data_IF_838518052111
#
_entry.id   IF_838518052111
#
_cell.length_a   1.000
_cell.length_b   1.000
_cell.length_c   1.000
_cell.angle_alpha   90.00
_cell.angle_beta   90.00
_cell.angle_gamma   90.00
#
_symmetry.space_group_name_H-M   'P 1'
#
loop_
_entity.id
_entity.type
_entity.pdbx_description
1 polymer ?
#
# COMPACT_ATOMS: atom_id res chain seq x y z
N UNK A 1 -21.21 -9.27 -6.66
CA UNK A 1 -20.99 -8.35 -8.13
C UNK A 1 -19.17 -7.67 -8.12
N UNK A 2 -18.91 -8.04 -9.21
CA UNK A 2 -18.05 -7.52 -10.12
C UNK A 2 -17.51 -6.04 -10.02
N UNK A 3 -17.19 -5.54 -9.22
CA UNK A 3 -16.50 -3.73 -9.22
C UNK A 3 -15.44 -3.25 -10.57
N UNK A 4 -16.49 -2.84 -11.33
CA UNK A 4 -15.30 -2.19 -12.73
C UNK A 4 -15.89 -0.56 -12.92
N UNK A 5 -15.83 0.05 -12.01
CA UNK A 5 -15.81 1.23 -11.58
C UNK A 5 -14.34 1.49 -12.45
N UNK A 6 -14.50 2.73 -13.39
CA UNK A 6 -13.21 3.18 -14.20
C UNK A 6 -12.59 4.20 -13.25
N UNK A 7 -13.01 4.94 -12.35
CA UNK A 7 -12.21 5.49 -11.29
C UNK A 7 -11.63 5.02 -10.45
N UNK A 8 -12.24 3.80 -9.63
CA UNK A 8 -11.15 2.90 -8.94
C UNK A 8 -10.37 2.47 -9.41
N UNK A 9 -10.30 1.97 -10.60
CA UNK A 9 -9.57 1.42 -11.53
C UNK A 9 -8.22 2.06 -12.12
N UNK A 10 -8.61 3.47 -12.01
CA UNK A 10 -7.70 4.83 -12.09
C UNK A 10 -7.12 5.03 -10.72
N UNK A 11 -7.59 4.57 -9.96
CA UNK A 11 -6.58 4.81 -8.25
C UNK A 11 -5.87 4.05 -7.94
N UNK A 12 -6.54 2.82 -8.62
CA UNK A 12 -5.54 1.35 -8.16
C UNK A 12 -3.99 1.21 -9.56
N UNK A 13 -4.57 2.11 -10.87
CA UNK A 13 -3.75 2.14 -11.84
C UNK A 13 -2.62 2.48 -11.00
N UNK A 14 -2.67 4.19 -10.59
CA UNK A 14 -1.87 4.99 -9.56
C UNK A 14 -1.32 4.58 -8.83
N UNK A 15 -1.94 3.94 -7.70
CA UNK A 15 -1.21 3.23 -6.41
C UNK A 15 -0.19 2.10 -7.34
N UNK A 16 -0.89 1.03 -7.87
CA UNK A 16 0.15 0.33 -8.21
C UNK A 16 1.77 0.75 -8.88
N UNK A 17 1.57 2.08 -9.81
CA UNK A 17 2.56 2.74 -10.42
C UNK A 17 3.70 3.00 -9.15
N UNK A 18 3.39 4.03 -8.12
CA UNK A 18 3.79 4.59 -6.63
C UNK A 18 3.98 3.41 -6.08
N UNK A 19 4.16 2.25 -6.09
CA UNK A 19 4.24 1.43 -5.01
C UNK A 19 5.13 0.69 -5.77
N UNK A 20 5.37 0.62 -7.27
CA UNK A 20 5.90 -0.13 -8.29
C UNK A 20 7.94 1.00 -8.15
N UNK A 21 7.24 2.35 -8.08
CA UNK A 21 8.78 3.45 -8.08
C UNK A 21 9.24 3.11 -6.73
N UNK A 22 8.25 2.91 -5.42
CA UNK A 22 8.68 2.96 -4.57
C UNK A 22 10.21 1.60 -3.94
N UNK A 23 9.91 0.86 -4.91
CA UNK A 23 10.34 -0.67 -4.25
C UNK A 23 12.00 -0.67 -4.93
N UNK A 24 11.38 0.00 -6.12
CA UNK A 24 12.22 -0.54 -7.31
C UNK A 24 14.16 0.73 -6.98
N UNK A 25 13.65 1.42 -5.56
CA UNK A 25 15.26 2.19 -5.36
C UNK A 25 16.35 1.18 -5.46
N UNK A 26 17.67 1.09 -5.52
CA UNK A 26 18.25 0.30 -4.60
C UNK A 26 18.62 0.07 -3.73
N UNK A 27 18.92 1.27 -3.06
CA UNK A 27 19.54 1.39 -1.82
C UNK A 27 18.27 1.01 -0.60
N UNK A 28 16.96 1.01 -1.01
CA UNK A 28 15.86 0.49 -0.13
C UNK A 28 15.76 -0.61 0.00
N UNK A 29 15.37 -1.51 -1.97
CA UNK A 29 14.71 -2.40 -2.46
C UNK A 29 15.26 -3.66 -1.40
N UNK A 30 16.27 -3.82 -1.00
CA UNK A 30 17.01 -5.36 0.28
C UNK A 30 16.73 -5.08 1.51
N UNK A 31 16.35 -4.05 1.88
CA UNK A 31 15.18 -3.73 3.39
C UNK A 31 13.65 -3.59 3.19
N UNK A 32 13.49 -3.19 1.95
CA UNK A 32 11.66 -4.35 1.81
C UNK A 32 11.04 -5.32 1.72
N UNK A 33 12.28 -6.19 1.10
CA UNK A 33 12.05 -7.32 0.26
C UNK A 33 12.49 -8.00 1.55
N UNK A 34 13.56 -8.09 2.49
CA UNK A 34 13.59 -8.72 4.06
C UNK A 34 13.05 -8.46 5.04
N UNK A 35 11.83 -7.39 4.45
CA UNK A 35 10.82 -7.01 5.92
C UNK A 35 10.24 -7.99 5.86
N UNK A 36 9.45 -8.60 7.22
CA UNK A 36 8.87 -9.79 7.80
C UNK A 36 7.66 -9.36 7.19
N UNK A 37 6.80 -9.75 6.71
CA UNK A 37 5.34 -9.57 6.08
C UNK A 37 4.80 -11.06 6.11
N UNK A 38 3.57 -10.80 6.78
CA UNK A 38 3.04 -11.88 6.73
C UNK A 38 2.79 -12.68 5.04
N UNK A 39 2.98 -14.15 4.54
CA UNK A 39 3.04 -14.53 3.01
C UNK A 39 1.14 -14.09 2.89
N UNK A 40 -0.01 -14.39 3.96
CA UNK A 40 -1.35 -13.96 3.28
C UNK A 40 -1.52 -12.49 3.07
N UNK A 41 -0.44 -11.31 3.59
CA UNK A 41 -0.94 -9.90 3.79
C UNK A 41 -0.27 -9.78 2.27
N UNK A 42 1.08 -10.24 2.08
CA UNK A 42 1.93 -10.10 0.56
C UNK A 42 0.87 -10.76 -0.31
N UNK A 43 0.51 -11.71 -0.79
CA UNK A 43 -0.78 -12.29 -1.63
C UNK A 43 -1.86 -11.18 -1.52
N UNK A 44 -2.66 -10.37 -0.32
CA UNK A 44 -3.96 -9.71 -0.42
C UNK A 44 -3.16 -8.32 -1.52
N UNK A 45 -1.91 -8.08 -1.38
CA UNK A 45 -1.66 -6.84 -2.11
C UNK A 45 -1.79 -6.68 -3.18
N UNK A 46 -1.05 -8.12 -3.90
CA UNK A 46 -1.06 -8.44 -5.50
C UNK A 46 -2.02 -8.15 -6.20
N UNK A 47 -3.45 -7.94 -6.19
CA UNK A 47 -4.36 -7.46 -6.78
C UNK A 47 -4.28 -5.90 -7.20
N UNK A 48 -3.55 -5.10 -6.14
CA UNK A 48 -3.70 -4.27 -6.53
C UNK A 48 -2.58 -3.21 -6.55
N UNK A 49 -1.48 -4.07 -7.05
CA UNK A 49 -0.41 -3.90 -7.31
C UNK A 49 0.47 -4.46 -8.43
N UNK A 50 0.61 -5.81 -8.33
CA UNK A 50 1.40 -6.50 -9.67
C UNK A 50 0.27 -7.53 -10.37
N UNK A 51 -1.17 -7.57 -10.23
CA UNK A 51 -2.25 -7.94 -11.06
C UNK A 51 -3.23 -7.18 -11.64
N UNK A 52 -3.03 -6.05 -11.56
CA UNK A 52 -4.04 -4.94 -11.81
C UNK A 52 -4.38 -5.19 -13.38
N UNK A 53 -3.99 -5.44 -14.14
CA UNK A 53 -4.29 -6.24 -15.58
C UNK A 53 -5.28 -6.79 -15.80
N UNK A 54 -5.03 -8.11 -14.84
CA UNK A 54 -6.07 -9.25 -14.87
C UNK A 54 -7.40 -8.68 -14.02
N UNK A 55 -7.34 -7.92 -12.99
CA UNK A 55 -8.40 -8.32 -12.10
C UNK A 55 -9.10 -7.03 -12.98
N UNK A 56 -8.35 -5.82 -13.76
CA UNK A 56 -9.17 -4.85 -14.78
C UNK A 56 -10.11 -5.54 -15.38
N UNK A 57 -9.85 -6.74 -16.15
CA UNK A 57 -10.56 -7.71 -16.78
C UNK A 57 -11.26 -8.59 -16.28
N UNK A 58 -11.41 -8.72 -14.89
CA UNK A 58 -12.27 -9.87 -14.67
C UNK A 58 -13.30 -8.54 -13.71
N UNK A 59 -12.97 -7.75 -13.33
CA UNK A 59 -12.97 -6.95 -12.18
C UNK A 59 -13.15 -7.46 -10.58
N UNK A 60 -13.05 -6.50 -9.77
CA UNK A 60 -12.81 -6.93 -8.85
C UNK A 60 -14.08 -7.39 -7.39
N UNK A 61 -14.14 -8.52 -6.46
CA UNK A 61 -14.14 -7.99 -5.35
C UNK A 61 -14.52 -7.20 -4.29
N UNK A 62 -15.30 -6.88 -3.71
CA UNK A 62 -15.25 -5.70 -2.45
C UNK A 62 -14.49 -6.24 -1.05
N UNK A 63 -14.72 -7.73 -0.87
CA UNK A 63 -14.04 -8.12 -0.29
C UNK A 63 -12.49 -8.01 -0.42
N UNK A 64 -11.74 -8.79 -1.62
CA UNK A 64 -10.55 -8.48 -2.55
C UNK A 64 -10.22 -7.06 -2.24
N UNK A 65 -11.24 -6.03 -2.71
CA UNK A 65 -10.55 -4.81 -2.55
C UNK A 65 -10.33 -4.41 -0.84
N UNK A 66 -10.83 -5.05 0.08
CA UNK A 66 -10.86 -4.23 1.52
C UNK A 66 -9.49 -4.82 1.44
N UNK A 67 -9.44 -6.33 1.31
CA UNK A 67 -8.47 -6.62 2.00
C UNK A 67 -6.80 -6.76 0.92
N UNK A 68 -6.90 -6.21 -0.07
CA UNK A 68 -5.84 -5.29 -0.51
C UNK A 68 -5.25 -4.46 0.27
N UNK A 69 -6.11 -3.16 0.57
CA UNK A 69 -6.40 -2.43 0.98
C UNK A 69 -5.45 -2.36 2.43
N UNK A 70 -5.98 -3.12 3.04
CA UNK A 70 -5.72 -3.45 4.70
C UNK A 70 -4.59 -4.01 4.56
N UNK A 71 -3.99 -5.01 3.84
CA UNK A 71 -2.35 -4.99 3.53
C UNK A 71 -1.46 -4.02 3.00
N UNK A 72 -2.07 -2.74 2.03
CA UNK A 72 -1.31 -2.11 1.77
C UNK A 72 -0.99 -1.32 2.89
N UNK A 73 -1.89 -0.61 3.68
CA UNK A 73 -2.10 0.00 4.85
C UNK A 73 -0.79 -0.97 6.09
N UNK A 74 -0.84 -2.32 6.29
CA UNK A 74 0.02 -3.10 7.09
C UNK A 74 1.36 -2.72 6.40
N UNK A 75 1.22 -2.97 5.14
CA UNK A 75 2.49 -2.65 4.53
C UNK A 75 3.51 -1.66 5.02
N UNK A 76 2.88 -0.29 4.76
CA UNK A 76 2.71 0.46 4.72
C UNK A 76 3.09 1.27 6.41
N UNK A 77 2.45 0.59 7.21
CA UNK A 77 3.11 1.01 8.35
C UNK A 77 4.12 0.26 9.44
N UNK A 78 4.39 -1.08 8.26
CA UNK A 78 5.90 -1.51 8.93
C UNK A 78 7.20 -0.92 7.97
N UNK A 79 6.68 -0.57 7.32
CA UNK A 79 7.85 0.36 6.50
C UNK A 79 8.51 1.47 7.53
N UNK A 80 7.19 2.52 7.61
CA UNK A 80 7.24 3.44 8.68
C UNK A 80 8.23 2.86 9.98
N UNK A 81 7.94 1.28 10.74
CA UNK A 81 8.01 1.39 11.68
C UNK A 81 9.27 0.67 11.92
N UNK A 82 9.71 -0.42 10.41
CA UNK A 82 10.98 -1.48 11.09
C UNK A 82 12.11 -0.87 9.98
N UNK A 83 11.39 -0.37 8.57
CA UNK A 83 12.61 -0.44 7.67
C UNK A 83 13.03 0.65 7.63
N UNK A 84 12.26 1.92 7.87
CA UNK A 84 12.97 3.73 7.69
C UNK A 84 13.66 3.58 9.07
N UNK A 85 13.51 3.52 10.20
CA UNK A 85 14.36 3.59 11.64
C UNK A 85 15.98 2.74 10.79
N UNK A 86 15.67 1.16 10.37
CA UNK A 86 17.00 0.61 10.53
C UNK A 86 17.59 1.05 9.16
N UNK A 87 16.95 1.60 7.73
CA UNK A 87 17.88 1.99 6.77
C UNK A 87 18.41 3.34 7.66
N UNK A 88 17.82 3.96 8.48
CA UNK A 88 18.42 5.70 9.37
C UNK A 88 19.61 5.26 10.00
N UNK A 89 19.35 4.10 11.04
CA UNK A 89 20.62 3.34 11.61
C UNK A 89 22.08 3.26 10.52
N UNK A 90 21.67 2.62 9.61
CA UNK A 90 22.73 1.79 8.45
C UNK A 90 23.46 2.96 8.39
N UNK A 91 23.04 4.17 7.96
CA UNK A 91 23.43 5.49 7.09
C UNK A 91 24.41 6.16 8.35
N UNK A 92 24.88 5.59 9.38
CA UNK A 92 25.92 6.02 10.13
C UNK A 92 27.15 5.48 10.30
N UNK A 93 27.24 4.22 9.44
CA UNK A 93 28.27 3.77 8.65
C UNK A 93 29.30 4.62 8.00
N UNK A 94 30.48 4.54 7.95
CA UNK A 94 31.82 4.25 6.76
C UNK A 94 31.59 4.44 5.19
N UNK A 95 30.36 4.89 4.95
CA UNK A 95 29.91 5.01 3.57
C UNK A 95 30.98 6.45 3.43
N UNK A 96 31.47 5.79 1.83
CA UNK A 96 31.97 6.94 1.20
C UNK A 96 30.84 8.24 0.93
N UNK A 97 31.72 9.54 1.11
CA UNK A 97 30.73 10.61 0.86
C UNK A 97 29.49 10.76 -0.14
N UNK A 98 29.35 10.88 -0.87
CA UNK A 98 29.03 11.02 -2.38
C UNK A 98 27.86 9.55 -2.15
N UNK A 99 28.64 8.07 -1.94
CA UNK A 99 27.32 7.05 -1.57
C UNK A 99 26.51 7.26 -0.51
N UNK A 100 26.72 7.86 0.35
CA UNK A 100 26.30 8.42 1.67
C UNK A 100 25.17 9.44 1.29
N UNK A 101 25.64 10.29 0.67
CA UNK A 101 24.57 11.46 0.31
C UNK A 101 23.09 10.62 -0.53
N UNK A 102 23.65 9.58 -1.55
CA UNK A 102 22.49 9.24 -2.24
C UNK A 102 21.75 8.10 -2.04
N UNK A 103 22.17 7.46 -0.50
CA UNK A 103 21.48 6.80 0.53
C UNK A 103 20.89 7.48 1.51
N UNK A 104 21.10 8.70 1.98
CA UNK A 104 20.60 9.75 2.59
C UNK A 104 19.31 9.77 1.76
N UNK A 105 19.50 10.69 0.40
CA UNK A 105 18.03 11.16 -0.85
C UNK A 105 17.37 9.66 -0.99
N UNK A 106 17.81 8.82 -0.97
CA UNK A 106 17.24 7.29 -1.19
C UNK A 106 15.78 7.13 0.19
N UNK A 107 16.87 7.19 0.96
CA UNK A 107 15.71 6.85 2.53
C UNK A 107 14.91 8.19 2.66
N UNK A 108 14.83 9.44 2.73
CA UNK A 108 14.17 10.66 2.34
C UNK A 108 13.12 10.40 1.45
N UNK A 109 13.22 10.31 0.07
CA UNK A 109 12.17 9.91 -0.57
C UNK A 109 11.82 8.72 -0.40
N UNK A 110 11.84 7.43 0.38
CA UNK A 110 11.06 6.62 1.01
C UNK A 110 9.86 6.78 1.47
N UNK A 111 10.45 7.89 2.55
CA UNK A 111 9.35 8.26 3.41
C UNK A 111 8.56 9.05 2.51
N UNK A 112 8.66 9.69 1.91
CA UNK A 112 7.47 10.65 0.93
C UNK A 112 6.61 9.74 0.28
N UNK A 113 7.44 9.06 -0.71
CA UNK A 113 6.82 8.03 -1.31
C UNK A 113 5.81 6.93 -0.48
N UNK A 114 5.87 6.82 0.81
CA UNK A 114 5.36 6.29 2.06
C UNK A 114 4.06 6.94 2.70
N UNK A 115 4.14 8.06 1.85
CA UNK A 115 3.13 8.70 2.25
C UNK A 115 2.09 9.05 1.00
N UNK A 116 2.41 9.43 0.08
CA UNK A 116 1.94 9.15 -1.20
C UNK A 116 0.83 8.17 -1.33
N UNK A 117 1.35 6.93 -1.16
CA UNK A 117 0.87 5.53 -0.76
C UNK A 117 -0.21 5.53 0.23
N UNK A 118 0.29 6.01 1.19
CA UNK A 118 -0.94 6.00 1.98
C UNK A 118 -2.07 6.82 1.89
N UNK A 119 -2.01 7.84 1.17
CA UNK A 119 -2.86 8.80 0.42
C UNK A 119 -3.94 8.09 -0.82
N UNK A 120 -2.95 7.50 -1.78
CA UNK A 120 -3.72 6.65 -2.36
C UNK A 120 -4.35 5.35 -2.04
N UNK A 121 -4.20 4.93 -0.70
CA UNK A 121 -4.68 3.92 -0.02
C UNK A 121 -6.28 4.34 0.70
N UNK A 122 -5.95 5.62 1.11
CA UNK A 122 -7.29 6.02 1.88
C UNK A 122 -8.29 6.55 0.61
N UNK A 123 -8.05 7.46 -0.03
CA UNK A 123 -8.58 7.58 -1.53
C UNK A 123 -9.58 6.12 -1.98
N UNK A 124 -9.00 5.31 -2.29
CA UNK A 124 -8.96 4.15 -2.59
C UNK A 124 -10.40 3.39 -1.54
N UNK A 125 -9.94 3.40 -0.47
CA UNK A 125 -10.72 3.10 0.68
C UNK A 125 -11.61 4.15 0.91
N UNK A 126 -12.20 5.00 0.60
CA UNK A 126 -13.00 5.95 0.57
C UNK A 126 -14.12 5.64 -0.71
N UNK A 127 -13.41 6.00 -1.74
CA UNK A 127 -14.01 5.33 -2.89
C UNK A 127 -14.75 3.90 -3.08
N UNK A 128 -14.09 2.93 -2.83
CA UNK A 128 -14.49 1.55 -2.49
C UNK A 128 -15.68 1.28 -1.75
N UNK A 129 -15.99 2.03 -0.14
CA UNK A 129 -17.07 2.10 0.21
C UNK A 129 -18.42 2.70 -0.10
N UNK A 130 -17.98 4.09 -1.07
CA UNK A 130 -19.31 4.88 -1.53
C UNK A 130 -19.99 3.63 -2.52
N UNK A 131 -18.94 2.50 -3.18
CA UNK A 131 -19.46 1.97 -4.37
C UNK A 131 -20.10 0.43 -3.18
N UNK A 132 -19.42 0.29 -2.28
CA UNK A 132 -20.08 -0.85 -1.45
C UNK A 132 -21.39 -0.27 -0.97
N UNK A 133 -21.86 0.69 -0.39
CA UNK A 133 -23.25 1.22 0.03
C UNK A 133 -23.78 0.80 -1.17
N UNK A 134 -23.43 1.54 -2.32
CA UNK A 134 -24.53 2.01 -3.54
C UNK A 134 -24.61 0.73 -4.26
N UNK A 135 -24.13 -0.29 -3.46
CA UNK A 135 -24.16 -1.44 -4.50
C UNK A 135 -24.95 -2.70 -3.50
N UNK A 136 -24.90 -2.24 -2.18
CA UNK A 136 -26.14 -3.00 -1.34
C UNK A 136 -26.68 -1.83 -0.64
N UNK A 137 -27.80 -1.36 -1.32
CA UNK A 137 -28.95 -0.73 -1.03
C UNK A 137 -29.79 -1.41 0.18
N UNK A 138 -29.96 -2.98 -0.13
CA UNK A 138 -30.76 -3.62 0.88
C UNK A 138 -30.14 -4.87 1.79
N UNK A 139 -28.76 -5.36 1.83
CA UNK A 139 -27.84 -6.21 2.88
C UNK A 139 -26.86 -5.09 3.51
N UNK A 140 -26.42 -5.52 4.09
CA UNK A 140 -25.45 -4.62 5.09
C UNK A 140 -24.25 -4.60 4.03
N UNK A 141 -23.27 -3.43 3.92
CA UNK A 141 -22.34 -3.68 2.73
C UNK A 141 -20.98 -4.40 3.52
N UNK A 142 -20.41 -4.22 2.41
CA UNK A 142 -18.61 -5.80 3.24
C UNK A 142 -18.26 -5.27 4.03
N UNK A 143 -17.87 -3.66 3.76
CA UNK A 143 -16.94 -3.43 5.11
C UNK A 143 -17.29 -2.93 6.60
N UNK A 144 -18.70 -3.17 6.62
CA UNK A 144 -19.12 -3.19 7.92
C UNK A 144 -18.70 -4.22 8.87
N UNK A 145 -18.89 -5.68 7.56
CA UNK A 145 -18.69 -6.79 8.05
C UNK A 145 -17.34 -7.43 8.78
N UNK A 146 -16.27 -6.22 8.37
CA UNK A 146 -14.73 -6.72 8.17
C UNK A 146 -14.44 -5.65 9.37
N UNK A 147 -14.13 -5.96 10.64
CA UNK A 147 -13.85 -5.65 11.76
C UNK A 147 -12.74 -4.89 11.43
N UNK A 148 -11.92 -5.23 11.08
CA UNK A 148 -10.01 -5.00 11.11
C UNK A 148 -9.77 -3.78 10.50
N UNK A 149 -11.04 -3.00 9.57
CA UNK A 149 -10.76 -1.99 8.77
C UNK A 149 -11.22 -0.67 9.71
N UNK A 150 -11.53 -1.15 10.94
CA UNK A 150 -11.12 -0.04 12.23
C UNK A 150 -10.00 0.43 12.42
N UNK A 151 -8.77 -0.19 11.68
CA UNK A 151 -7.42 0.01 12.06
C UNK A 151 -6.72 0.62 10.90
N UNK A 152 -7.33 1.15 10.16
CA UNK A 152 -6.76 1.57 9.35
C UNK A 152 -6.34 2.97 9.15
N UNK A 153 -7.25 3.49 9.86
CA UNK A 153 -6.92 5.01 10.26
C UNK A 153 -5.97 5.42 10.90
N UNK A 154 -5.73 4.22 12.01
CA UNK A 154 -4.33 3.77 13.04
C UNK A 154 -2.99 3.31 12.14
N UNK A 155 -3.42 3.12 10.98
CA UNK A 155 -2.41 2.14 10.06
C UNK A 155 -1.64 2.84 9.07
N UNK A 156 -2.25 4.01 8.47
CA UNK A 156 -2.07 5.03 7.46
C UNK A 156 -1.17 6.08 8.22
N UNK A 157 -1.93 7.13 9.23
CA UNK A 157 -1.72 8.21 10.22
C UNK A 157 -0.01 7.74 10.87
N UNK A 158 0.24 6.43 11.58
CA UNK A 158 1.31 6.19 12.30
C UNK A 158 2.41 6.50 11.81
N UNK A 159 2.98 7.54 12.25
CA UNK A 159 4.59 7.63 11.78
C UNK A 159 5.55 6.85 13.19
#
# INVERSE_FOLDING_TARGET
>A
MPVKDMQTISVIERLAEHFKSSINNSYVRTALISMDLPPNTRMAMQPLTEKVDTFKLHGYRFDELYSGILALATYIYKVRKEVYPYLRGSLSGKAPGDEKILQMLAVDNLKTNMSVLADDVSDLYMRVVQLDKESHKVKAPVYERMPELQSLGQLLTSD
#
